data_IF_915150075667
#
_entry.id   IF_915150075667
#
_cell.length_a   1.000
_cell.length_b   1.000
_cell.length_c   1.000
_cell.angle_alpha   90.00
_cell.angle_beta   90.00
_cell.angle_gamma   90.00
#
_symmetry.space_group_name_H-M   'P 1'
#
loop_
_entity.id
_entity.type
_entity.pdbx_description
1 polymer ?
#
# COMPACT_ATOMS: atom_id res chain seq x y z
N UNK A 1 7.68 -16.73 9.07
CA UNK A 1 6.67 -16.27 8.14
C UNK A 1 5.94 -14.96 9.22
N UNK A 2 5.65 -13.88 8.47
CA UNK A 2 5.22 -12.75 9.87
C UNK A 2 3.83 -13.65 9.29
N UNK A 3 3.24 -13.13 10.47
CA UNK A 3 1.47 -13.77 10.44
C UNK A 3 0.93 -12.22 10.27
N UNK A 4 1.17 -11.46 10.77
CA UNK A 4 0.78 -10.02 10.06
C UNK A 4 0.82 -9.66 8.76
N UNK A 5 0.32 -10.27 7.85
CA UNK A 5 0.83 -9.93 6.61
C UNK A 5 0.00 -8.95 5.85
N UNK A 6 -0.15 -7.64 5.90
CA UNK A 6 -0.85 -7.18 5.57
C UNK A 6 -0.93 -7.07 3.99
N UNK A 7 -2.74 -6.89 3.45
CA UNK A 7 -2.58 -7.01 1.89
C UNK A 7 -3.06 -5.60 1.66
N UNK A 8 -2.32 -4.67 0.46
CA UNK A 8 -2.32 -3.53 -0.06
C UNK A 8 -3.48 -3.72 -1.26
N UNK A 9 -4.21 -3.26 -0.86
CA UNK A 9 -5.08 -3.11 -2.13
C UNK A 9 -5.67 -1.73 -3.13
N UNK A 10 -5.51 -1.58 -4.22
CA UNK A 10 -5.99 -0.43 -4.58
C UNK A 10 -7.25 -0.31 -5.05
N UNK A 11 -8.30 0.58 -4.85
CA UNK A 11 -9.81 0.99 -5.22
C UNK A 11 -9.20 1.69 -6.31
N UNK A 12 -9.66 1.79 -7.28
CA UNK A 12 -9.81 2.56 -8.50
C UNK A 12 -11.11 3.26 -8.96
N UNK A 13 -11.23 4.48 -8.61
CA UNK A 13 -12.56 4.86 -8.76
C UNK A 13 -12.74 5.86 -10.12
N UNK A 14 -13.65 5.60 -10.62
CA UNK A 14 -13.41 6.03 -12.16
C UNK A 14 -14.28 7.43 -12.85
N UNK A 15 -14.68 8.13 -11.60
CA UNK A 15 -14.98 9.35 -11.61
C UNK A 15 -14.04 10.73 -10.97
N UNK A 16 -13.57 10.93 -12.53
CA UNK A 16 -12.26 12.05 -12.01
C UNK A 16 -12.95 13.55 -11.56
N UNK A 17 -14.48 13.99 -11.55
CA UNK A 17 -14.62 14.98 -11.13
C UNK A 17 -14.83 14.98 -9.38
N UNK A 18 -14.46 13.56 -8.82
CA UNK A 18 -14.47 13.46 -7.44
C UNK A 18 -13.79 14.47 -6.20
N UNK A 19 -13.43 15.10 -5.82
CA UNK A 19 -12.67 15.79 -4.62
C UNK A 19 -11.81 14.65 -4.13
N UNK A 20 -10.39 14.65 -3.12
CA UNK A 20 -9.80 13.81 -2.44
C UNK A 20 -10.47 13.47 -1.61
N UNK A 21 -11.44 14.36 -0.87
CA UNK A 21 -12.52 14.28 0.32
C UNK A 21 -13.93 13.15 0.26
N UNK A 22 -14.20 13.21 -1.03
CA UNK A 22 -15.21 12.78 -2.10
C UNK A 22 -14.39 11.01 -1.96
N UNK A 23 -13.78 11.04 -2.41
CA UNK A 23 -12.90 9.34 -2.44
C UNK A 23 -12.52 8.90 -1.20
N UNK A 24 -12.10 9.43 0.01
CA UNK A 24 -11.59 9.12 1.02
C UNK A 24 -12.73 8.82 1.61
N UNK A 25 -14.05 9.57 1.88
CA UNK A 25 -14.67 9.37 2.34
C UNK A 25 -16.00 8.19 1.79
N UNK A 26 -15.98 7.80 0.36
CA UNK A 26 -16.32 7.29 -0.29
C UNK A 26 -15.88 5.04 0.37
N UNK A 27 -14.01 5.20 0.24
CA UNK A 27 -13.81 4.57 0.90
C UNK A 27 -14.55 4.15 2.00
N UNK A 28 -14.13 4.79 2.95
CA UNK A 28 -14.84 5.14 4.28
C UNK A 28 -16.31 4.18 4.46
N UNK A 29 -17.18 4.64 3.53
CA UNK A 29 -18.17 4.15 3.28
C UNK A 29 -18.34 2.51 2.88
N UNK A 30 -17.70 2.76 1.91
CA UNK A 30 -17.42 0.86 1.54
C UNK A 30 -16.85 0.14 2.72
N UNK A 31 -16.04 0.72 3.39
CA UNK A 31 -14.98 -0.13 4.02
C UNK A 31 -16.62 -0.80 5.42
N UNK A 32 -17.22 0.20 5.81
CA UNK A 32 -18.13 0.28 7.32
C UNK A 32 -19.11 -0.70 6.31
N UNK A 33 -19.54 -0.73 5.06
CA UNK A 33 -20.31 -1.38 4.64
C UNK A 33 -20.29 -3.26 4.68
N UNK A 34 -19.02 -3.33 4.10
CA UNK A 34 -17.78 -4.62 4.42
C UNK A 34 -17.84 -4.90 6.00
N UNK A 35 -17.88 -4.41 6.21
CA UNK A 35 -17.64 -4.78 7.95
C UNK A 35 -19.28 -4.95 8.82
N UNK A 36 -20.18 -4.59 8.12
CA UNK A 36 -21.73 -4.23 8.23
C UNK A 36 -22.33 -5.76 7.52
N UNK A 37 -21.30 -6.42 6.34
CA UNK A 37 -21.87 -7.58 5.86
C UNK A 37 -21.52 -8.48 6.63
N UNK A 38 -19.89 -8.42 7.17
CA UNK A 38 -19.05 -9.44 8.55
C UNK A 38 -19.89 -9.14 9.58
N UNK A 39 -20.32 -8.65 10.30
CA UNK A 39 -20.90 -8.40 11.69
C UNK A 39 -19.57 -7.78 12.67
N UNK A 40 -18.72 -7.27 11.57
CA UNK A 40 -17.76 -6.17 12.56
C UNK A 40 -17.99 -5.28 12.73
N UNK A 41 -17.19 -4.42 13.93
CA UNK A 41 -17.31 -2.66 14.13
C UNK A 41 -16.38 -1.82 13.95
N UNK A 42 -15.01 -2.29 13.72
CA UNK A 42 -13.97 -1.18 13.84
C UNK A 42 -13.47 -0.85 12.46
N UNK A 43 -13.09 0.58 12.48
CA UNK A 43 -12.31 1.10 11.50
C UNK A 43 -10.86 1.99 11.95
N UNK A 44 -10.17 1.07 12.00
CA UNK A 44 -8.70 2.10 12.28
C UNK A 44 -8.41 3.62 11.21
N UNK A 45 -8.77 4.81 11.37
CA UNK A 45 -8.42 5.81 10.24
C UNK A 45 -7.26 6.14 10.33
N UNK A 46 -5.93 5.68 9.63
CA UNK A 46 -4.89 6.81 9.32
C UNK A 46 -4.46 7.02 8.32
N UNK A 47 -5.08 7.92 7.83
CA UNK A 47 -5.12 8.76 6.62
C UNK A 47 -3.47 8.99 6.13
N UNK A 48 -3.33 8.36 4.41
CA UNK A 48 -4.22 8.28 3.41
C UNK A 48 -4.70 6.93 3.23
N UNK A 49 -4.38 5.41 4.20
CA UNK A 49 -5.18 4.59 4.24
C UNK A 49 -6.24 4.19 5.34
N UNK A 50 -7.12 3.48 4.92
CA UNK A 50 -8.18 2.92 5.55
C UNK A 50 -7.78 1.54 5.77
N UNK A 51 -7.60 1.13 6.97
CA UNK A 51 -6.95 -0.27 7.25
C UNK A 51 -8.96 -0.75 7.63
N UNK A 52 -8.74 -2.37 7.19
CA UNK A 52 -9.80 -2.79 7.31
C UNK A 52 -9.38 -4.49 7.81
N UNK A 53 -9.56 -4.63 9.28
CA UNK A 53 -9.11 -5.93 9.81
C UNK A 53 -10.60 -6.75 9.40
N UNK A 54 -10.36 -8.07 9.02
CA UNK A 54 -11.22 -9.10 8.81
C UNK A 54 -10.25 -10.48 9.55
N UNK A 55 -10.75 -10.67 10.74
CA UNK A 55 -10.39 -11.53 11.25
C UNK A 55 -8.94 -11.68 11.45
N UNK A 56 -7.44 -12.78 11.19
CA UNK A 56 -6.44 -12.27 11.72
C UNK A 56 -5.93 -11.52 10.40
N UNK A 57 -6.75 -11.32 9.31
CA UNK A 57 -6.17 -10.47 8.07
C UNK A 57 -6.27 -9.12 8.04
N UNK A 58 -5.39 -8.40 7.86
CA UNK A 58 -5.72 -6.75 7.70
C UNK A 58 -5.77 -6.34 6.42
N UNK A 59 -6.40 -5.52 5.85
CA UNK A 59 -5.83 -5.33 4.64
C UNK A 59 -6.11 -3.27 4.41
N UNK A 60 -4.94 -2.94 3.75
CA UNK A 60 -4.57 -1.66 3.38
C UNK A 60 -5.40 -1.17 2.23
N UNK A 61 -6.66 -0.28 2.11
CA UNK A 61 -7.09 -0.31 1.30
C UNK A 61 -6.66 1.62 0.87
N UNK A 62 -6.03 1.77 -0.64
CA UNK A 62 -6.05 3.01 -0.86
C UNK A 62 -6.68 3.62 -1.73
N UNK A 63 -7.36 4.54 -1.46
CA UNK A 63 -8.24 5.36 -2.52
C UNK A 63 -7.95 5.82 -4.14
N UNK A 64 -8.07 5.50 -4.84
CA UNK A 64 -6.96 6.03 -6.17
C UNK A 64 -7.91 6.82 -7.00
N UNK A 65 -7.56 8.03 -7.75
CA UNK A 65 -8.63 8.28 -8.99
C UNK A 65 -7.66 8.33 -10.02
N UNK A 66 -7.98 7.89 -11.30
CA UNK A 66 -7.06 8.20 -12.65
C UNK A 66 -7.60 9.81 -13.40
N UNK A 67 -6.43 10.04 -13.39
CA UNK A 67 -6.22 11.03 -14.40
C UNK A 67 -5.95 11.04 -15.74
N UNK A 68 -5.75 11.77 -16.86
CA UNK A 68 -5.66 11.74 -17.98
C UNK A 68 -4.89 11.23 -18.46
N UNK A 69 -4.08 10.34 -19.77
CA UNK A 69 -3.69 9.67 -19.91
C UNK A 69 -2.67 8.42 -18.78
N UNK A 70 -3.68 7.98 -18.10
CA UNK A 70 -3.68 6.60 -17.11
C UNK A 70 -2.67 6.82 -15.96
N UNK A 71 -2.42 8.15 -15.75
CA UNK A 71 -1.79 8.49 -13.98
C UNK A 71 -2.27 8.09 -13.09
N UNK A 72 -1.73 7.58 -11.85
CA UNK A 72 -2.90 7.45 -10.97
C UNK A 72 -2.55 8.52 -9.79
N UNK A 73 -3.70 8.95 -8.92
CA UNK A 73 -3.52 9.49 -8.25
C UNK A 73 -3.98 9.25 -6.80
N UNK A 74 -3.71 9.51 -5.51
CA UNK A 74 -4.18 9.20 -3.61
C UNK A 74 -4.25 10.26 -3.24
N UNK A 75 -5.20 10.10 -2.19
CA UNK A 75 -5.33 11.43 -0.98
C UNK A 75 -3.87 11.57 -0.34
N UNK A 76 -3.74 13.08 -0.37
CA UNK A 76 -2.01 13.18 -0.01
C UNK A 76 -2.22 13.96 1.26
N UNK A 77 -3.49 13.36 2.29
CA UNK A 77 -3.78 13.71 3.89
C UNK A 77 -4.01 15.02 4.32
N UNK A 78 -3.55 15.95 3.33
CA UNK A 78 -4.00 17.23 3.77
C UNK A 78 -4.95 17.82 2.72
N UNK A 79 -5.74 16.63 2.27
CA UNK A 79 -7.12 17.49 1.35
C UNK A 79 -6.45 17.94 -0.46
N UNK A 80 -5.39 17.28 -1.14
CA UNK A 80 -4.66 17.33 -1.85
C UNK A 80 -4.24 15.86 -2.74
N UNK A 81 -4.08 15.95 -3.82
CA UNK A 81 -3.77 14.58 -4.77
C UNK A 81 -2.09 14.45 -4.33
N UNK A 82 -1.62 13.52 -4.44
CA UNK A 82 -0.47 13.14 -4.94
C UNK A 82 -0.35 11.96 -6.09
N UNK A 83 0.26 11.98 -6.98
CA UNK A 83 0.93 10.87 -7.88
C UNK A 83 1.33 10.11 -7.69
N UNK A 84 0.86 9.17 -8.14
CA UNK A 84 1.48 7.53 -7.69
C UNK A 84 1.32 6.78 -8.94
N UNK A 85 2.32 5.88 -8.76
CA UNK A 85 2.98 5.06 -10.02
C UNK A 85 3.52 3.14 -9.10
N UNK A 86 2.26 2.50 -8.96
CA UNK A 86 3.01 1.62 -7.89
C UNK A 86 3.38 0.21 -9.11
N UNK A 87 3.21 0.55 -10.40
CA UNK A 87 3.78 -0.43 -11.48
C UNK A 87 5.58 -0.38 -11.62
N UNK A 88 5.61 1.23 -11.40
CA UNK A 88 7.14 1.49 -11.31
C UNK A 88 8.26 0.75 -10.84
N UNK A 89 7.73 0.86 -9.09
CA UNK A 89 8.48 0.16 -8.17
C UNK A 89 8.25 -1.47 -8.55
N UNK A 90 7.22 -2.14 -8.62
CA UNK A 90 7.52 -3.42 -9.24
C UNK A 90 8.46 -3.89 -10.31
N UNK A 91 8.48 -2.76 -11.42
CA UNK A 91 8.98 -3.47 -12.40
C UNK A 91 10.80 -3.30 -11.85
N UNK A 92 10.98 -1.79 -11.10
CA UNK A 92 12.25 -2.06 -10.64
C UNK A 92 12.66 -2.96 -9.82
N UNK A 93 12.02 -3.69 -9.24
CA UNK A 93 12.21 -4.62 -8.20
C UNK A 93 12.22 -5.99 -8.90
N UNK A 94 11.40 -6.00 -10.02
CA UNK A 94 11.67 -6.89 -10.78
C UNK A 94 12.72 -7.32 -11.57
N UNK A 95 13.15 -6.50 -12.10
CA UNK A 95 14.48 -5.82 -13.37
C UNK A 95 15.22 -6.47 -12.27
N UNK A 96 15.37 -5.81 -11.11
CA UNK A 96 17.35 -5.95 -9.99
C UNK A 96 16.73 -7.66 -9.01
N UNK A 97 16.03 -7.80 -9.32
CA UNK A 97 15.72 -9.37 -8.72
C UNK A 97 16.33 -10.33 -10.04
N UNK A 98 15.86 -10.03 -11.06
CA UNK A 98 16.35 -10.82 -12.31
C UNK A 98 18.18 -10.70 -12.68
N UNK A 99 18.62 -9.74 -12.26
CA UNK A 99 19.78 -9.33 -12.85
C UNK A 99 20.66 -10.11 -11.38
N UNK A 100 20.26 -9.73 -10.29
CA UNK A 100 21.16 -10.70 -9.14
C UNK A 100 20.62 -11.95 -9.08
N UNK A 101 19.81 -13.20 -9.67
CA UNK A 101 19.95 -14.33 -9.78
C UNK A 101 18.64 -14.77 -8.92
N UNK A 102 17.80 -14.00 -8.86
CA UNK A 102 16.36 -14.40 -7.97
C UNK A 102 16.63 -13.84 -6.30
N UNK A 103 17.97 -12.63 -6.03
CA UNK A 103 17.78 -12.94 -4.53
C UNK A 103 17.61 -11.16 -4.14
N UNK A 104 17.13 -10.45 -4.65
CA UNK A 104 16.30 -9.31 -4.14
C UNK A 104 14.97 -9.92 -3.14
N UNK A 105 14.43 -10.91 -3.64
CA UNK A 105 12.87 -10.58 -3.64
C UNK A 105 13.24 -11.60 -1.35
N UNK A 106 13.77 -12.42 -1.38
CA UNK A 106 14.60 -13.07 -0.50
C UNK A 106 15.15 -12.30 0.32
N UNK A 107 15.82 -11.37 -0.06
CA UNK A 107 16.72 -10.43 0.65
C UNK A 107 16.04 -9.05 1.70
N UNK A 108 15.07 -8.82 0.56
CA UNK A 108 13.87 -7.83 1.41
C UNK A 108 13.07 -8.49 2.55
N UNK A 109 12.72 -10.38 2.10
CA UNK A 109 11.97 -10.72 3.07
C UNK A 109 12.69 -10.81 4.42
N UNK A 110 13.91 -11.02 4.39
CA UNK A 110 14.55 -11.19 5.38
C UNK A 110 15.06 -9.97 6.28
N UNK A 111 15.25 -8.65 5.77
CA UNK A 111 14.83 -7.22 6.26
C UNK A 111 13.78 -6.93 6.75
N UNK A 112 12.69 -7.30 5.91
CA UNK A 112 11.12 -6.66 6.65
C UNK A 112 11.29 -7.66 7.94
N UNK A 113 11.57 -8.89 7.89
CA UNK A 113 11.25 -9.64 9.84
C UNK A 113 12.70 -9.22 10.40
N UNK A 114 13.73 -8.72 10.24
CA UNK A 114 14.99 -7.80 10.92
C UNK A 114 14.05 -6.61 11.59
N UNK A 115 13.39 -6.06 10.57
CA UNK A 115 12.82 -4.38 10.85
C UNK A 115 11.65 -4.98 11.74
N UNK A 116 10.86 -5.99 11.61
CA UNK A 116 10.15 -6.12 12.54
C UNK A 116 10.54 -6.66 14.35
N UNK A 117 11.68 -7.72 13.92
CA UNK A 117 12.23 -7.99 15.26
C UNK A 117 12.67 -6.92 15.88
N UNK A 118 12.82 -5.76 15.56
CA UNK A 118 13.75 -4.67 16.17
C UNK A 118 12.64 -3.70 16.54
N UNK A 119 11.07 -3.54 16.23
CA UNK A 119 10.39 -2.94 16.21
C UNK A 119 10.03 -1.72 15.55
N UNK A 120 10.34 -2.22 13.90
CA UNK A 120 10.09 -0.86 13.33
C UNK A 120 10.61 0.37 13.22
N UNK A 121 12.23 0.22 13.26
CA UNK A 121 12.96 1.40 13.33
C UNK A 121 13.06 2.09 11.97
N UNK A 122 12.48 1.02 10.66
CA UNK A 122 12.80 1.69 9.64
C UNK A 122 11.31 1.88 8.24
N UNK A 123 11.11 2.46 7.94
CA UNK A 123 9.51 2.73 7.25
C UNK A 123 9.92 1.80 6.43
N UNK A 124 8.87 0.64 6.12
CA UNK A 124 9.29 -0.67 5.14
C UNK A 124 9.02 -0.37 3.86
N UNK A 125 8.51 0.44 2.91
CA UNK A 125 9.06 0.74 1.95
C UNK A 125 10.06 1.81 1.58
N UNK A 126 10.63 2.69 2.38
CA UNK A 126 11.63 3.10 2.67
C UNK A 126 13.09 2.15 2.57
N UNK A 127 12.85 1.04 3.62
CA UNK A 127 13.70 0.38 3.48
C UNK A 127 13.91 -1.08 2.03
N UNK A 128 12.53 -1.18 1.29
CA UNK A 128 12.70 -2.04 0.39
C UNK A 128 12.95 -0.82 -0.81
N UNK A 129 12.52 0.14 -0.78
CA UNK A 129 13.23 0.90 -1.82
C UNK A 129 14.77 1.36 -2.11
N UNK A 130 15.48 1.26 -0.67
CA UNK A 130 16.73 1.23 -0.65
C UNK A 130 17.80 0.18 -0.60
N UNK A 131 17.08 -1.15 -0.22
CA UNK A 131 17.68 -2.20 -0.86
C UNK A 131 17.69 -2.27 -2.38
N UNK A 132 16.64 -2.34 -3.42
CA UNK A 132 16.54 -2.20 -4.33
C UNK A 132 17.64 -1.20 -5.57
N UNK A 133 17.83 -0.37 -4.50
CA UNK A 133 18.55 1.11 -5.17
C UNK A 133 20.08 0.32 -5.02
N UNK A 134 20.79 -0.40 -3.90
CA UNK A 134 22.07 -0.69 -3.92
C UNK A 134 22.26 -1.72 -4.79
N UNK A 135 23.89 -1.35 -5.07
CA UNK A 135 24.60 -2.30 -5.82
C UNK A 135 25.01 -3.45 -5.71
N UNK A 136 24.80 -4.85 -6.09
CA UNK A 136 25.66 -6.05 -5.50
C UNK A 136 25.81 -6.95 -6.54
N UNK A 137 27.65 -6.62 -5.96
CA UNK A 137 28.53 -7.18 -6.94
C UNK A 137 28.67 -8.60 -6.44
#
# INVERSE_FOLDING_TARGET
MDEWSDIDEMVVFSDGSATSADVSESIKGFCREVLRCYGLSEVDQSSPRSVLELNDITFDLVAVTKIGFGELQIPNGSGGWMSTNPNDFNAMREARNKDIGALIKPTIRLMKYWNVASGFLFDSFALESWICGQGFW
#
